data_IF_269179688664
#
_entry.id   IF_269179688664
#
_cell.length_a   1.000
_cell.length_b   1.000
_cell.length_c   1.000
_cell.angle_alpha   90.00
_cell.angle_beta   90.00
_cell.angle_gamma   90.00
#
_symmetry.space_group_name_H-M   'P 1'
#
loop_
_entity.id
_entity.type
_entity.pdbx_description
1 polymer ?
#
# COMPACT_ATOMS: atom_id res chain seq x y z
N UNK A 1 -27.58 -28.20 -47.10
CA UNK A 1 -26.15 -27.89 -45.73
C UNK A 1 -25.52 -27.05 -45.53
N UNK A 2 -25.25 -25.99 -44.52
CA UNK A 2 -24.58 -24.66 -43.92
C UNK A 2 -23.69 -25.24 -43.43
N UNK A 3 -22.48 -25.37 -43.57
CA UNK A 3 -21.24 -25.36 -43.03
C UNK A 3 -20.34 -24.21 -43.53
N UNK A 4 -21.16 -22.81 -42.56
CA UNK A 4 -20.37 -21.18 -42.79
C UNK A 4 -19.02 -21.18 -41.57
N UNK A 5 -18.01 -22.20 -41.62
CA UNK A 5 -17.55 -22.23 -40.41
C UNK A 5 -16.49 -20.73 -40.48
N UNK A 6 -16.75 -19.60 -40.35
CA UNK A 6 -15.76 -18.25 -40.24
C UNK A 6 -14.49 -18.72 -39.46
N UNK A 7 -13.52 -18.71 -40.41
CA UNK A 7 -12.08 -19.17 -40.10
C UNK A 7 -11.67 -18.70 -39.04
N UNK A 8 -11.57 -18.80 -38.21
CA UNK A 8 -11.26 -18.54 -36.60
C UNK A 8 -9.27 -18.83 -36.63
N UNK A 9 -8.93 -17.55 -37.48
CA UNK A 9 -7.49 -17.16 -37.15
C UNK A 9 -6.59 -17.29 -36.44
N UNK A 10 -6.68 -18.59 -35.28
CA UNK A 10 -6.23 -18.72 -34.10
C UNK A 10 -4.76 -18.54 -33.96
N UNK A 11 -3.86 -17.56 -34.23
CA UNK A 11 -2.43 -16.98 -34.07
C UNK A 11 -2.12 -17.74 -32.75
N UNK A 12 -1.28 -19.24 -32.88
CA UNK A 12 -0.72 -20.24 -31.96
C UNK A 12 0.54 -19.25 -31.28
N UNK A 13 0.25 -18.36 -30.16
CA UNK A 13 1.68 -18.12 -29.45
C UNK A 13 2.56 -18.74 -28.87
N UNK A 14 3.85 -18.18 -29.07
CA UNK A 14 4.69 -19.23 -28.52
C UNK A 14 4.82 -19.59 -26.93
N UNK A 15 4.75 -20.72 -27.01
CA UNK A 15 5.03 -21.27 -25.27
C UNK A 15 5.53 -19.91 -24.51
N UNK A 16 5.24 -19.59 -23.43
CA UNK A 16 5.43 -19.17 -22.53
C UNK A 16 6.57 -19.34 -21.91
N UNK A 17 7.87 -19.02 -21.41
CA UNK A 17 9.06 -19.47 -21.19
C UNK A 17 8.84 -19.62 -19.50
N UNK A 18 9.34 -20.56 -18.67
CA UNK A 18 8.87 -21.61 -17.46
C UNK A 18 9.75 -20.05 -16.42
N UNK A 19 8.59 -19.83 -15.24
CA UNK A 19 8.84 -18.71 -14.55
C UNK A 19 10.35 -19.28 -14.29
N UNK A 20 10.99 -17.88 -13.47
CA UNK A 20 11.98 -17.88 -12.80
C UNK A 20 12.00 -18.60 -11.58
N UNK A 21 13.83 -18.97 -10.60
CA UNK A 21 13.11 -19.91 -9.99
C UNK A 21 13.42 -18.93 -8.34
N UNK A 22 13.34 -19.47 -7.26
CA UNK A 22 13.31 -18.29 -5.82
C UNK A 22 14.85 -17.99 -5.77
N UNK A 23 15.91 -19.06 -6.27
CA UNK A 23 17.21 -18.24 -6.34
C UNK A 23 17.87 -17.17 -7.25
N UNK A 24 17.49 -17.19 -8.48
CA UNK A 24 17.28 -16.36 -9.32
C UNK A 24 17.10 -14.96 -8.87
N UNK A 25 15.69 -14.97 -8.22
CA UNK A 25 15.17 -13.65 -8.09
C UNK A 25 15.90 -13.31 -6.84
N UNK A 26 15.98 -14.22 -5.97
CA UNK A 26 16.90 -13.54 -4.72
C UNK A 26 18.62 -13.05 -5.05
N UNK A 27 19.16 -13.83 -5.75
CA UNK A 27 20.14 -12.97 -6.30
C UNK A 27 20.41 -11.33 -6.93
N UNK A 28 18.71 -11.80 -7.97
CA UNK A 28 18.75 -10.27 -8.49
C UNK A 28 18.69 -9.37 -7.68
N UNK A 29 17.73 -9.55 -6.68
CA UNK A 29 17.56 -8.92 -5.67
C UNK A 29 19.10 -8.36 -4.92
N UNK A 30 19.63 -9.47 -4.53
CA UNK A 30 20.70 -8.85 -4.09
C UNK A 30 21.97 -7.94 -4.80
N UNK A 31 21.84 -8.40 -6.26
CA UNK A 31 22.21 -7.45 -7.28
C UNK A 31 22.23 -6.33 -7.44
N UNK A 32 20.95 -5.94 -7.07
CA UNK A 32 19.83 -4.77 -7.92
C UNK A 32 20.57 -3.34 -6.61
N UNK A 33 20.46 -2.13 -7.52
CA UNK A 33 21.24 -0.94 -6.69
C UNK A 33 20.21 -0.81 -5.52
N UNK A 34 21.02 -0.25 -4.61
CA UNK A 34 19.99 0.57 -3.03
C UNK A 34 19.57 1.86 -3.49
N UNK A 35 19.81 2.01 -4.55
CA UNK A 35 19.09 3.21 -5.77
C UNK A 35 17.69 2.81 -6.49
N UNK A 36 17.48 1.30 -6.78
CA UNK A 36 16.62 1.41 -7.50
C UNK A 36 15.20 1.41 -7.15
N UNK A 37 14.23 1.44 -7.59
CA UNK A 37 12.90 1.99 -7.46
C UNK A 37 12.18 0.85 -6.43
N UNK A 38 12.54 -0.33 -6.80
CA UNK A 38 12.08 -1.25 -6.53
C UNK A 38 12.41 -1.24 -4.80
N UNK A 39 13.43 -1.10 -4.13
CA UNK A 39 14.04 -0.50 -3.01
C UNK A 39 13.17 1.10 -2.58
N UNK A 40 13.31 1.97 -3.13
CA UNK A 40 12.97 3.50 -3.19
C UNK A 40 11.46 3.37 -2.52
N UNK A 41 10.28 2.34 -3.54
CA UNK A 41 8.87 3.12 -3.29
C UNK A 41 8.27 2.32 -1.87
N UNK A 42 9.33 1.98 -1.02
CA UNK A 42 8.81 1.81 0.45
C UNK A 42 8.66 3.64 1.08
N UNK A 43 7.63 4.68 0.96
CA UNK A 43 7.57 5.72 1.90
C UNK A 43 7.89 5.37 3.46
N UNK A 44 8.67 6.54 3.48
CA UNK A 44 9.37 6.35 5.23
C UNK A 44 8.24 5.78 5.81
N UNK A 45 8.34 5.15 6.62
CA UNK A 45 7.05 4.70 7.33
C UNK A 45 6.61 5.65 8.07
N UNK A 46 7.01 7.03 8.69
CA UNK A 46 6.21 8.29 8.74
C UNK A 46 5.36 8.90 8.00
N UNK A 47 5.93 8.58 6.59
CA UNK A 47 4.66 9.22 5.54
C UNK A 47 3.46 8.12 5.61
N UNK A 48 3.49 7.10 5.70
CA UNK A 48 2.47 6.42 5.38
C UNK A 48 1.56 6.47 6.74
N UNK A 49 2.16 6.62 8.27
CA UNK A 49 1.23 6.96 9.42
C UNK A 49 0.97 8.66 9.23
N UNK A 50 1.25 9.26 8.52
CA UNK A 50 0.83 10.68 8.31
C UNK A 50 -0.40 10.78 7.26
N UNK A 51 -0.22 9.79 6.32
CA UNK A 51 -1.37 9.89 5.09
C UNK A 51 -2.52 8.81 5.97
N UNK A 52 -1.94 7.89 6.80
CA UNK A 52 -3.31 6.99 7.56
C UNK A 52 -4.20 8.13 9.17
N UNK A 53 -3.37 8.65 9.49
CA UNK A 53 -3.90 9.71 10.19
C UNK A 53 -4.69 10.77 9.61
N UNK A 54 -4.25 11.51 8.60
CA UNK A 54 -4.74 12.19 7.43
C UNK A 54 -6.64 11.66 7.31
N UNK A 55 -5.60 10.71 6.94
CA UNK A 55 -7.34 9.64 6.42
C UNK A 55 -8.67 8.87 7.52
N UNK A 56 -7.66 9.04 8.74
CA UNK A 56 -8.63 9.06 9.71
C UNK A 56 -9.00 10.12 10.41
N UNK A 57 -8.63 11.02 10.46
CA UNK A 57 -8.96 12.89 10.39
C UNK A 57 -10.35 13.15 9.43
N UNK A 58 -10.00 12.33 8.16
CA UNK A 58 -11.22 12.92 6.75
C UNK A 58 -12.53 12.23 7.28
N UNK A 59 -12.29 10.64 7.62
CA UNK A 59 -13.05 9.81 7.27
C UNK A 59 -14.63 9.41 8.00
N UNK A 60 -14.43 10.10 9.24
CA UNK A 60 -15.34 9.68 10.54
C UNK A 60 -15.31 10.75 11.53
N UNK A 61 -16.48 10.92 12.09
CA UNK A 61 -16.63 11.52 13.20
C UNK A 61 -15.69 11.38 14.50
N UNK A 62 -14.89 12.02 15.36
CA UNK A 62 -14.05 11.65 16.41
C UNK A 62 -14.87 11.60 17.29
N UNK A 63 -15.91 10.33 18.09
CA UNK A 63 -16.48 9.93 19.07
C UNK A 63 -16.47 8.86 20.13
N UNK A 64 -15.18 8.14 19.36
CA UNK A 64 -14.69 7.07 19.98
C UNK A 64 -13.48 7.06 21.40
N UNK A 65 -13.65 7.27 22.42
CA UNK A 65 -12.82 7.81 23.42
C UNK A 65 -11.31 6.55 23.43
N UNK A 66 -11.22 5.43 22.49
CA UNK A 66 -10.21 4.41 22.76
C UNK A 66 -9.61 4.96 21.16
N UNK A 67 -10.00 5.97 20.78
CA UNK A 67 -8.35 6.30 19.57
C UNK A 67 -7.93 7.80 20.01
N UNK A 68 -7.86 8.12 20.74
CA UNK A 68 -7.39 9.34 22.03
C UNK A 68 -5.81 9.09 21.81
N UNK A 69 -5.94 7.95 22.85
CA UNK A 69 -4.10 7.72 22.92
C UNK A 69 -3.73 7.10 21.72
N UNK A 70 -3.71 6.71 20.91
CA UNK A 70 -2.71 6.63 19.58
C UNK A 70 -2.47 7.92 19.01
N UNK A 71 -3.55 9.01 18.72
CA UNK A 71 -3.21 10.16 18.53
C UNK A 71 -2.45 11.47 18.79
N UNK A 72 -2.69 11.07 20.24
CA UNK A 72 -1.45 12.34 21.12
C UNK A 72 -0.86 11.48 21.99
N UNK A 73 -0.07 11.92 22.02
CA UNK A 73 0.80 11.31 23.26
C UNK A 73 0.65 11.97 24.43
N UNK A 74 1.09 11.32 25.72
CA UNK A 74 0.60 11.76 26.63
C UNK A 74 0.28 13.42 27.60
N UNK A 75 1.76 14.23 27.28
CA UNK A 75 1.46 15.54 27.66
C UNK A 75 0.80 16.25 26.95
N UNK A 76 0.28 15.67 25.64
CA UNK A 76 -0.67 16.50 24.89
C UNK A 76 -2.48 15.92 25.18
N UNK A 77 -2.08 14.70 25.95
CA UNK A 77 -3.75 14.82 26.14
C UNK A 77 -4.83 15.32 27.18
N UNK A 78 -3.93 16.06 28.25
CA UNK A 78 -4.18 17.10 28.91
C UNK A 78 -4.38 18.29 28.80
N UNK A 79 -3.93 18.77 27.89
CA UNK A 79 -3.86 19.81 26.75
C UNK A 79 -5.32 20.38 26.11
N UNK A 80 -5.49 18.79 25.69
CA UNK A 80 -6.83 19.14 24.65
C UNK A 80 -7.88 18.69 25.44
N UNK A 81 -8.01 17.85 26.79
CA UNK A 81 -9.16 17.91 27.39
C UNK A 81 -9.67 19.52 27.73
N UNK A 82 -8.25 19.97 28.42
CA UNK A 82 -8.68 21.53 29.23
C UNK A 82 -9.50 22.47 28.03
N UNK A 83 -8.45 22.26 26.75
CA UNK A 83 -9.56 23.51 25.67
C UNK A 83 -10.71 22.66 25.37
N UNK A 84 -10.88 21.30 25.19
CA UNK A 84 -12.44 21.00 24.76
C UNK A 84 -13.23 21.29 25.67
N UNK A 85 -12.79 21.74 27.41
CA UNK A 85 -13.91 21.60 28.04
C UNK A 85 -14.19 23.13 28.55
N UNK A 86 -13.66 24.00 27.92
CA UNK A 86 -13.25 25.48 27.84
C UNK A 86 -14.80 26.23 27.00
N UNK A 87 -15.93 25.86 27.18
CA UNK A 87 -17.20 26.41 26.85
C UNK A 87 -17.72 26.30 27.86
#
# INVERSE_FOLDING_TARGET
>A
MNFGSKSKKRMVLPSRPDPPTVEQITEDVNRACPTDPVFTVLPDSAEVRLRFIGFLLHSRPLTNAYLYPFLFPPPLQTAWFSFANKS
#
